data_IF_930639946312
#
_entry.id   IF_930639946312
#
_cell.length_a   1.000
_cell.length_b   1.000
_cell.length_c   1.000
_cell.angle_alpha   90.00
_cell.angle_beta   90.00
_cell.angle_gamma   90.00
#
_symmetry.space_group_name_H-M   'P 1'
#
loop_
_entity.id
_entity.type
_entity.pdbx_description
1 polymer ?
#
# COMPACT_ATOMS: atom_id res chain seq x y z
N UNK A 1 -28.32 16.35 -3.84
CA UNK A 1 -27.62 15.29 -3.90
C UNK A 1 -27.31 14.92 -2.85
N UNK A 2 -27.40 13.70 -2.57
CA UNK A 2 -26.66 12.76 -0.77
C UNK A 2 -25.03 12.35 -1.73
N UNK A 3 -24.23 13.10 -1.15
CA UNK A 3 -22.99 12.44 -0.96
C UNK A 3 -22.80 11.30 -0.67
N UNK A 4 -22.16 10.39 -1.17
CA UNK A 4 -21.41 9.09 -1.00
C UNK A 4 -20.38 9.09 0.00
N UNK A 5 -20.60 8.66 1.05
CA UNK A 5 -20.17 8.43 2.28
C UNK A 5 -18.90 7.34 1.97
N UNK A 6 -17.53 8.19 2.20
CA UNK A 6 -15.91 7.29 2.45
C UNK A 6 -15.99 7.24 3.63
N UNK A 7 -15.26 5.91 4.35
CA UNK A 7 -14.37 5.48 5.28
C UNK A 7 -13.29 5.60 5.14
N UNK A 8 -12.47 6.71 6.04
CA UNK A 8 -11.42 6.63 5.95
C UNK A 8 -10.84 5.97 6.61
N UNK A 9 -9.75 5.02 7.23
CA UNK A 9 -8.96 4.48 7.84
C UNK A 9 -7.52 3.92 7.11
N UNK A 10 -6.94 5.07 6.87
CA UNK A 10 -5.25 4.58 5.99
C UNK A 10 -4.61 4.62 6.74
N UNK A 11 -4.42 4.14 8.41
CA UNK A 11 -3.39 4.22 9.25
C UNK A 11 -2.26 2.44 9.01
N UNK A 12 -1.32 2.73 8.66
CA UNK A 12 -0.41 3.68 9.69
C UNK A 12 -0.42 5.25 8.81
N UNK A 13 -0.42 5.31 7.60
CA UNK A 13 -0.50 6.41 6.95
C UNK A 13 -1.76 7.67 6.54
N UNK A 14 -1.12 8.67 6.18
CA UNK A 14 -2.27 9.81 6.60
C UNK A 14 -2.84 10.05 5.39
N UNK A 15 -3.78 10.92 5.15
CA UNK A 15 -4.31 11.43 3.55
C UNK A 15 -3.43 12.32 2.57
N UNK A 16 -3.09 12.76 3.50
CA UNK A 16 -1.34 14.34 3.13
C UNK A 16 -0.73 13.46 2.53
N UNK A 17 -0.71 12.06 2.90
CA UNK A 17 0.78 11.15 2.28
C UNK A 17 0.12 10.57 1.19
N UNK A 18 -1.10 10.35 0.53
CA UNK A 18 -1.66 9.95 -0.47
C UNK A 18 -2.33 10.61 -1.31
N UNK A 19 -2.51 11.64 -0.96
CA UNK A 19 -3.15 12.85 -1.97
C UNK A 19 -2.34 14.24 -2.13
N UNK A 20 -2.53 14.61 -2.98
CA UNK A 20 -1.89 15.78 -2.86
C UNK A 20 -2.80 17.17 -2.09
N UNK A 21 -2.65 18.13 -2.01
CA UNK A 21 -3.66 19.17 -1.52
C UNK A 21 -4.95 19.56 -2.59
N UNK A 22 -4.46 19.64 -3.97
CA UNK A 22 -5.49 19.73 -4.68
C UNK A 22 -6.46 18.68 -4.66
N UNK A 23 -5.95 17.37 -4.60
CA UNK A 23 -6.50 15.97 -5.03
C UNK A 23 -7.43 15.62 -3.64
N UNK A 24 -7.08 16.03 -2.42
CA UNK A 24 -7.70 15.98 -1.21
C UNK A 24 -8.86 16.72 -0.53
N UNK A 25 -8.69 18.25 -1.37
CA UNK A 25 -9.95 19.02 -1.51
C UNK A 25 -10.68 18.45 -2.62
N UNK A 26 -10.46 17.88 -3.71
CA UNK A 26 -11.98 17.36 -4.37
C UNK A 26 -11.96 16.51 -3.92
N UNK A 27 -11.34 15.35 -3.26
CA UNK A 27 -12.21 14.24 -2.45
C UNK A 27 -13.38 14.34 -1.86
N UNK A 28 -12.99 16.07 -1.16
CA UNK A 28 -13.94 15.86 0.16
C UNK A 28 -15.03 17.14 -0.25
N UNK A 29 -14.45 17.38 -1.58
CA UNK A 29 -16.02 18.22 -2.24
C UNK A 29 -17.23 17.60 -2.53
N UNK A 30 -16.87 16.33 -3.07
CA UNK A 30 -17.39 15.53 -4.35
C UNK A 30 -18.13 14.32 -2.63
N UNK A 31 -17.40 14.19 -2.29
CA UNK A 31 -17.66 12.56 -0.53
C UNK A 31 -17.64 13.40 0.38
N UNK A 32 -18.55 12.54 1.36
CA UNK A 32 -18.30 12.99 2.74
C UNK A 32 -17.77 11.94 3.81
N UNK A 33 -16.33 12.20 3.75
CA UNK A 33 -15.46 11.32 4.44
C UNK A 33 -16.00 11.02 6.36
N UNK A 34 -15.88 9.91 6.72
CA UNK A 34 -16.30 9.58 7.91
C UNK A 34 -14.30 8.82 8.36
N UNK A 35 -14.15 9.67 9.09
CA UNK A 35 -12.60 9.29 9.92
C UNK A 35 -12.88 7.77 10.70
N UNK A 36 -12.27 6.96 10.61
CA UNK A 36 -12.10 6.23 11.40
C UNK A 36 -10.84 6.35 12.72
N UNK A 37 -11.56 6.25 14.06
CA UNK A 37 -10.61 6.67 15.24
C UNK A 37 -9.60 5.61 14.74
N UNK A 38 -8.13 5.90 15.58
CA UNK A 38 -7.05 4.74 16.10
C UNK A 38 -7.82 3.90 17.59
N UNK A 39 -8.74 4.15 18.31
CA UNK A 39 -8.69 2.74 19.15
C UNK A 39 -10.39 2.91 18.81
N UNK A 40 -11.05 2.01 19.43
CA UNK A 40 -11.88 1.52 19.03
C UNK A 40 -13.06 1.07 17.91
N UNK A 41 -11.58 1.19 16.66
CA UNK A 41 -12.36 0.89 15.37
C UNK A 41 -13.79 -0.20 15.20
N UNK A 42 -13.88 -1.10 16.26
CA UNK A 42 -14.74 -2.41 15.71
C UNK A 42 -16.14 -1.36 15.74
N UNK A 43 -16.02 -0.77 17.08
CA UNK A 43 -17.33 -0.55 17.38
C UNK A 43 -17.88 0.33 16.39
N UNK A 44 -17.22 1.51 15.77
CA UNK A 44 -16.81 2.46 14.67
C UNK A 44 -17.58 1.78 13.60
N UNK A 45 -16.74 0.84 12.74
CA UNK A 45 -17.42 -0.08 12.05
C UNK A 45 -18.45 -0.18 12.27
N UNK A 46 -19.08 -1.03 13.06
CA UNK A 46 -20.97 -1.72 13.54
C UNK A 46 -21.51 -0.36 13.31
N UNK A 47 -21.44 0.59 13.98
CA UNK A 47 -21.76 1.98 13.73
C UNK A 47 -22.15 2.55 12.68
N UNK A 48 -21.10 2.63 11.38
CA UNK A 48 -21.08 3.14 10.36
C UNK A 48 -20.88 2.32 9.09
N UNK A 49 -20.77 1.05 9.33
CA UNK A 49 -20.14 0.54 7.65
C UNK A 49 -21.35 0.48 7.01
N UNK A 50 -22.87 0.48 7.08
CA UNK A 50 -23.77 0.25 6.32
C UNK A 50 -24.14 1.66 5.93
N UNK A 51 -23.55 2.52 6.22
CA UNK A 51 -23.39 3.83 5.29
C UNK A 51 -22.55 3.85 4.41
N UNK A 52 -21.51 3.30 4.72
CA UNK A 52 -20.25 3.60 3.50
C UNK A 52 -20.67 3.02 1.98
N UNK A 53 -20.14 4.02 1.51
CA UNK A 53 -20.13 3.19 -0.17
C UNK A 53 -18.74 2.79 -0.79
N UNK A 54 -18.24 3.65 -0.04
CA UNK A 54 -16.34 3.28 -0.24
C UNK A 54 -15.59 3.31 1.53
N UNK A 55 -14.41 2.16 1.52
CA UNK A 55 -13.45 2.34 2.40
C UNK A 55 -11.99 2.22 2.00
N UNK A 56 -11.55 3.44 2.42
CA UNK A 56 -9.99 3.83 1.95
C UNK A 56 -9.61 3.48 3.38
N UNK A 57 -8.48 2.98 3.16
CA UNK A 57 -7.61 2.07 3.73
C UNK A 57 -7.51 0.46 4.59
N UNK A 58 -7.41 0.26 5.30
CA UNK A 58 -6.73 -1.31 5.84
C UNK A 58 -7.37 -1.86 7.12
N UNK A 59 -8.90 -1.49 7.16
CA UNK A 59 -9.71 -2.52 8.22
C UNK A 59 -9.42 -3.75 8.09
N UNK A 60 -10.10 -4.61 9.81
CA UNK A 60 -10.13 -5.68 9.62
C UNK A 60 -12.04 -6.00 9.40
N UNK A 61 -12.17 -6.96 8.24
CA UNK A 61 -13.08 -6.75 7.90
C UNK A 61 -13.72 -8.10 7.30
N UNK A 62 -14.10 -8.87 8.58
CA UNK A 62 -14.48 -10.13 8.46
C UNK A 62 -15.85 -10.47 7.65
N UNK A 63 -16.39 -11.40 7.74
CA UNK A 63 -18.11 -11.43 6.88
C UNK A 63 -18.75 -11.23 7.83
N UNK A 64 -19.19 -11.06 9.04
CA UNK A 64 -19.96 -10.80 9.91
C UNK A 64 -20.35 -8.81 10.17
N UNK A 65 -19.21 -8.31 9.55
CA UNK A 65 -18.84 -6.86 9.09
C UNK A 65 -19.48 -6.43 7.90
N UNK A 66 -18.88 -7.07 7.06
CA UNK A 66 -19.32 -7.19 5.42
C UNK A 66 -20.95 -7.35 5.42
N UNK A 67 -21.33 -8.15 5.83
CA UNK A 67 -22.80 -8.53 5.98
C UNK A 67 -23.89 -6.99 6.19
N UNK A 68 -23.12 -6.40 7.00
CA UNK A 68 -23.69 -5.25 7.60
C UNK A 68 -23.40 -3.88 6.56
N UNK A 69 -22.72 -3.99 5.54
CA UNK A 69 -22.18 -2.79 4.49
C UNK A 69 -22.64 -3.00 3.23
N UNK A 70 -24.22 -2.82 3.08
CA UNK A 70 -25.19 -3.01 2.71
C UNK A 70 -25.59 -2.06 0.93
N UNK A 71 -24.08 -0.66 1.41
CA UNK A 71 -24.12 0.24 0.70
C UNK A 71 -22.86 0.07 -0.37
N UNK A 72 -21.57 -0.62 0.21
CA UNK A 72 -20.56 -0.60 0.58
C UNK A 72 -20.50 -1.11 -1.17
N UNK A 73 -19.25 -0.87 -1.88
CA UNK A 73 -18.81 -0.71 -3.37
C UNK A 73 -17.73 -1.20 -3.79
N UNK A 74 -16.65 -0.71 -3.08
CA UNK A 74 -15.50 -0.74 -2.70
C UNK A 74 -14.73 -0.26 -1.92
N UNK A 75 -13.68 -1.27 -1.52
CA UNK A 75 -13.04 -1.07 -0.47
C UNK A 75 -11.09 -0.62 -1.73
N UNK A 76 -10.72 0.16 -1.02
CA UNK A 76 -9.43 0.36 -1.75
C UNK A 76 -8.20 0.66 -0.32
N UNK A 77 -7.06 -0.63 -1.15
CA UNK A 77 -6.34 -0.66 0.80
C UNK A 77 -5.08 0.54 -0.34
N UNK A 78 -4.81 0.95 0.69
CA UNK A 78 -3.79 2.36 0.50
C UNK A 78 -2.60 1.35 0.82
N UNK A 79 -2.06 0.13 1.24
CA UNK A 79 -0.87 -0.64 1.26
C UNK A 79 -0.71 -1.43 -0.14
N UNK A 80 -0.05 -1.93 -0.42
CA UNK A 80 0.24 -2.42 -1.42
C UNK A 80 -0.36 -4.13 -2.01
N UNK A 81 -0.60 -4.54 -0.61
CA UNK A 81 -0.69 -5.89 -1.08
C UNK A 81 -2.13 -6.31 -0.34
N UNK A 82 -2.92 -7.41 -0.47
CA UNK A 82 -3.94 -8.41 0.13
C UNK A 82 -3.36 -8.94 1.30
N UNK A 83 -4.11 -8.55 2.36
CA UNK A 83 -3.50 -8.91 3.62
C UNK A 83 -4.62 -9.73 3.91
N UNK A 84 -4.84 -10.46 4.67
CA UNK A 84 -5.75 -11.16 5.68
C UNK A 84 -6.55 -10.59 6.45
N UNK A 85 -6.90 -9.47 6.07
CA UNK A 85 -7.69 -8.26 6.85
C UNK A 85 -9.01 -8.18 5.95
N UNK A 86 -9.47 -8.42 5.27
CA UNK A 86 -10.89 -8.98 4.24
C UNK A 86 -11.26 -10.14 4.09
N UNK A 87 -12.26 -10.68 4.32
CA UNK A 87 -13.07 -12.05 3.70
C UNK A 87 -13.46 -11.43 2.18
N UNK A 88 -12.30 -11.57 1.29
CA UNK A 88 -12.28 -11.77 0.08
C UNK A 88 -13.18 -12.39 -0.93
N UNK A 89 -13.52 -13.42 -0.16
CA UNK A 89 -14.73 -13.88 -1.32
C UNK A 89 -15.81 -13.95 -0.61
N UNK A 90 -15.82 -13.58 -0.03
CA UNK A 90 -17.71 -12.58 0.42
C UNK A 90 -17.38 -11.46 -0.26
N UNK A 91 -16.58 -10.67 -0.20
CA UNK A 91 -16.42 -9.56 -1.19
C UNK A 91 -16.75 -9.68 -2.83
N UNK A 92 -16.17 -10.73 -3.03
CA UNK A 92 -16.59 -11.20 -4.61
C UNK A 92 -17.86 -11.88 -4.44
N UNK A 93 -18.34 -12.80 -3.88
CA UNK A 93 -19.73 -13.08 -4.12
C UNK A 93 -20.59 -11.72 -3.94
N UNK A 94 -20.29 -10.73 -3.50
CA UNK A 94 -21.01 -9.55 -3.31
C UNK A 94 -20.91 -8.90 -4.15
N UNK A 95 -19.79 -8.86 -5.51
CA UNK A 95 -19.39 -7.70 -6.42
C UNK A 95 -19.41 -6.57 -5.55
N UNK A 96 -18.30 -6.78 -4.02
CA UNK A 96 -17.80 -5.29 -3.74
C UNK A 96 -16.26 -5.53 -4.33
N UNK A 97 -15.37 -4.31 -4.84
CA UNK A 97 -14.37 -4.53 -5.50
C UNK A 97 -13.29 -4.09 -4.51
N UNK A 98 -12.39 -4.99 -4.31
CA UNK A 98 -11.17 -4.65 -3.80
C UNK A 98 -10.15 -4.52 -4.42
N UNK A 99 -9.17 -3.42 -4.14
CA UNK A 99 -8.31 -2.90 -5.27
C UNK A 99 -7.20 -2.04 -4.47
N UNK A 100 -6.18 -2.76 -4.38
CA UNK A 100 -4.60 -2.40 -4.16
C UNK A 100 -3.78 -1.48 -5.23
N UNK A 101 -3.01 -1.12 -4.33
CA UNK A 101 -2.42 0.47 -4.80
C UNK A 101 -1.00 -0.06 -5.45
N UNK A 102 -0.43 -1.77 -5.20
CA UNK A 102 0.35 -2.09 -5.87
C UNK A 102 1.16 -1.78 -7.36
N UNK A 103 0.25 -1.62 -8.45
CA UNK A 103 0.86 -1.03 -9.51
C UNK A 103 1.56 0.74 -9.44
N UNK A 104 0.94 1.57 -8.23
CA UNK A 104 2.25 2.31 -8.16
C UNK A 104 3.35 2.02 -7.66
N UNK A 105 3.35 1.05 -6.80
CA UNK A 105 4.98 0.71 -6.77
C UNK A 105 5.77 -0.28 -7.14
N UNK A 106 5.18 -0.67 -8.80
CA UNK A 106 5.88 -1.94 -9.49
C UNK A 106 6.96 -0.84 -9.75
N UNK A 107 7.07 -0.20 -10.73
CA UNK A 107 8.08 0.51 -11.08
C UNK A 107 9.70 0.67 -10.32
N UNK A 108 9.50 1.49 -9.26
CA UNK A 108 10.13 2.30 -7.81
C UNK A 108 11.10 0.30 -6.95
N UNK A 109 9.70 -0.37 -7.06
CA UNK A 109 10.71 -1.63 -6.52
C UNK A 109 11.33 -2.64 -7.90
N UNK A 110 10.72 -2.50 -8.64
CA UNK A 110 11.81 -3.09 -9.66
C UNK A 110 13.00 -2.63 -9.73
N UNK A 111 13.16 -1.58 -9.70
CA UNK A 111 14.34 -0.04 -9.99
C UNK A 111 15.19 -0.65 -8.94
N UNK A 112 14.52 -0.59 -7.75
CA UNK A 112 15.59 -1.41 -6.59
C UNK A 112 15.66 -2.83 -6.49
N UNK A 113 15.19 -3.47 -7.09
CA UNK A 113 15.47 -4.81 -7.17
C UNK A 113 16.59 -5.29 -8.08
N UNK A 114 16.63 -3.89 -9.47
CA UNK A 114 17.89 -4.59 -10.43
C UNK A 114 18.90 -3.59 -9.58
N UNK A 115 19.34 -2.48 -9.43
CA UNK A 115 20.05 -1.69 -8.53
C UNK A 115 20.63 -2.99 -7.47
N UNK A 116 19.97 -3.45 -6.49
CA UNK A 116 20.54 -4.72 -5.45
C UNK A 116 21.24 -6.12 -6.42
N UNK A 117 20.30 -6.30 -7.40
CA UNK A 117 20.79 -7.83 -8.12
C UNK A 117 22.40 -7.24 -8.29
N UNK A 118 22.69 -5.74 -9.05
CA UNK A 118 23.81 -5.46 -9.85
C UNK A 118 24.65 -4.99 -9.06
N UNK A 119 24.37 -5.27 -7.49
CA UNK A 119 25.40 -4.64 -6.45
C UNK A 119 26.05 -5.65 -6.13
N UNK A 120 25.21 -6.65 -6.02
CA UNK A 120 25.59 -7.95 -5.66
C UNK A 120 26.00 -9.01 -6.97
N UNK A 121 26.03 -8.65 -7.47
CA UNK A 121 26.56 -9.46 -8.51
C UNK A 121 27.85 -8.90 -9.12
N UNK A 122 28.12 -7.66 -9.13
CA UNK A 122 29.35 -6.70 -9.52
C UNK A 122 30.35 -6.43 -8.25
N UNK A 123 29.61 -6.81 -6.75
CA UNK A 123 30.07 -6.88 -5.73
C UNK A 123 30.56 -4.83 -5.31
N UNK A 124 29.67 -4.19 -5.37
CA UNK A 124 29.72 -3.04 -5.47
C UNK A 124 30.26 -2.71 -3.98
N UNK A 125 29.23 -3.11 -2.90
CA UNK A 125 29.50 -2.74 -1.61
C UNK A 125 30.33 -2.99 -0.98
N UNK A 126 31.41 -4.70 -1.64
CA UNK A 126 32.74 -5.15 -0.82
C UNK A 126 33.86 -3.96 -1.47
N UNK A 127 34.02 -3.65 -2.59
CA UNK A 127 34.23 -2.70 -3.28
C UNK A 127 34.13 -1.44 -2.94
N UNK A 128 33.05 -0.94 -2.59
CA UNK A 128 32.97 0.55 -1.78
C UNK A 128 33.42 0.48 -0.43
N UNK A 129 33.58 -0.41 0.33
CA UNK A 129 34.00 -0.60 1.75
C UNK A 129 35.50 -0.44 1.36
N UNK A 130 35.80 -1.21 0.99
CA UNK A 130 37.64 -1.36 0.41
C UNK A 130 38.05 0.09 0.30
N UNK A 131 37.38 0.65 -1.22
CA UNK A 131 37.88 2.12 -1.29
C UNK A 131 37.83 3.16 -0.16
N UNK A 132 36.98 3.00 0.69
CA UNK A 132 36.86 3.60 1.58
C UNK A 132 37.84 3.96 2.62
N UNK A 133 38.72 2.36 3.01
CA UNK A 133 39.59 1.94 3.69
C UNK A 133 40.88 2.05 3.33
N UNK A 134 40.84 2.51 1.89
CA UNK A 134 42.36 2.29 1.44
C UNK A 134 42.64 1.01 0.95
N UNK A 135 41.76 0.41 0.75
CA UNK A 135 42.50 -1.18 0.50
C UNK A 135 41.63 -1.48 -0.69
N UNK A 136 41.54 -0.65 -1.56
CA UNK A 136 40.94 -1.44 -3.13
C UNK A 136 42.15 -2.02 -3.87
N UNK A 137 41.51 -2.88 -4.45
CA UNK A 137 42.19 -3.78 -5.55
C UNK A 137 41.90 -3.50 -6.85
N UNK A 138 42.91 -3.35 -7.65
CA UNK A 138 43.15 -2.64 -9.01
C UNK A 138 43.47 -4.20 -9.88
N UNK A 139 43.16 -4.43 -11.45
CA UNK A 139 43.59 -5.52 -12.19
C UNK A 139 42.33 -6.77 -12.16
N UNK A 140 43.10 -7.78 -13.16
CA UNK A 140 42.39 -9.01 -12.62
C UNK A 140 42.09 -9.61 -11.94
N UNK A 141 42.57 -9.87 -10.93
CA UNK A 141 41.81 -9.82 -9.55
C UNK A 141 40.66 -9.13 -8.46
N UNK A 142 40.64 -8.13 -8.79
CA UNK A 142 39.37 -7.40 -8.63
C UNK A 142 38.24 -8.02 -8.87
N UNK A 143 38.11 -8.56 -10.29
CA UNK A 143 36.81 -9.11 -10.99
C UNK A 143 36.40 -10.38 -10.61
N UNK A 144 37.48 -11.32 -10.04
CA UNK A 144 37.25 -12.60 -9.84
C UNK A 144 36.00 -12.78 -9.37
N UNK A 145 35.56 -12.32 -8.30
CA UNK A 145 34.17 -12.41 -7.71
C UNK A 145 32.66 -11.33 -8.63
N UNK A 146 33.21 -11.16 -9.59
CA UNK A 146 31.75 -10.01 -9.88
C UNK A 146 31.05 -11.07 -11.34
N UNK A 147 30.38 -10.84 -11.36
CA UNK A 147 29.61 -11.43 -12.75
C UNK A 147 29.11 -10.79 -13.17
N UNK A 148 28.64 -11.06 -14.56
CA UNK A 148 27.43 -10.09 -15.46
C UNK A 148 25.80 -10.65 -15.57
N UNK A 149 24.44 -9.77 -15.66
CA UNK A 149 23.79 -10.21 -15.41
C UNK A 149 23.27 -10.02 -17.22
N UNK A 150 23.67 -11.05 -17.26
CA UNK A 150 23.20 -12.26 -19.15
C UNK A 150 22.52 -13.50 -18.80
#
# INVERSE_FOLDING_TARGET
>A
MKKHIVISDPYPRRLFLIFSKKKLKELKSKYKLLKAPRLNKKDFYEKNIHKATFILGQPDLNKNLLSKATKLKCIINVESNFMDNIDYDYCFKKKIDVIATSPVFAKPVAEIALGMTLSILRDIHNAHFDFVKGKEKYGLESNLSSSLLT
#
